data_IF_420272608550
#
_entry.id   IF_420272608550
#
_cell.length_a   1.000
_cell.length_b   1.000
_cell.length_c   1.000
_cell.angle_alpha   90.00
_cell.angle_beta   90.00
_cell.angle_gamma   90.00
#
_symmetry.space_group_name_H-M   'P 1'
#
loop_
_entity.id
_entity.type
_entity.pdbx_description
1 polymer ?
#
# COMPACT_ATOMS: atom_id res chain seq x y z
N UNK A 1 1.03 -11.68 -3.28
CA UNK A 1 -0.52 -10.76 -2.74
C UNK A 1 -1.65 -11.03 -3.88
N UNK A 2 -2.91 -10.04 -3.11
CA UNK A 2 -4.10 -10.10 -4.18
C UNK A 2 -4.52 -8.51 -4.51
N UNK A 3 -4.73 -8.29 -5.30
CA UNK A 3 -5.57 -6.84 -5.42
C UNK A 3 -6.91 -7.85 -5.96
N UNK A 4 -8.16 -6.96 -4.80
CA UNK A 4 -9.46 -6.76 -4.87
C UNK A 4 -9.99 -5.44 -5.80
N UNK A 5 -11.03 -5.22 -6.66
CA UNK A 5 -12.07 -4.35 -6.73
C UNK A 5 -13.36 -4.51 -6.76
N UNK A 6 -14.16 -4.36 -6.05
CA UNK A 6 -15.50 -3.94 -5.54
C UNK A 6 -16.26 -2.71 -6.54
N UNK A 7 -17.49 -3.40 -7.74
CA UNK A 7 -17.98 -2.42 -8.21
C UNK A 7 -19.13 -1.96 -7.14
N UNK A 8 -19.92 -0.59 -7.94
CA UNK A 8 -21.00 -0.35 -7.19
C UNK A 8 -22.51 -1.05 -7.44
N UNK A 9 -22.22 -1.67 -8.05
CA UNK A 9 -23.44 -2.59 -8.72
C UNK A 9 -22.80 -4.31 -7.81
N UNK A 10 -22.42 -3.76 -6.43
CA UNK A 10 -21.68 -5.46 -6.05
C UNK A 10 -20.75 -6.61 -6.60
N UNK A 11 -20.29 -6.04 -8.19
CA UNK A 11 -19.43 -7.54 -8.66
C UNK A 11 -18.01 -7.02 -8.05
N UNK A 12 -17.67 -8.07 -7.92
CA UNK A 12 -16.07 -8.28 -7.62
C UNK A 12 -15.19 -9.09 -8.74
N UNK A 13 -13.94 -8.54 -8.55
CA UNK A 13 -13.57 -9.19 -9.13
C UNK A 13 -11.70 -9.10 -8.39
N UNK A 14 -10.99 -10.33 -8.78
CA UNK A 14 -9.69 -10.18 -7.77
C UNK A 14 -8.56 -10.75 -8.57
N UNK A 15 -7.14 -10.52 -8.48
CA UNK A 15 -6.26 -11.17 -9.28
C UNK A 15 -5.24 -11.33 -8.28
N UNK A 16 -4.38 -12.40 -8.30
CA UNK A 16 -3.10 -12.62 -7.34
C UNK A 16 -1.81 -12.62 -8.35
N UNK A 17 -0.61 -12.33 -7.35
CA UNK A 17 0.51 -12.20 -7.97
C UNK A 17 1.69 -12.89 -6.88
N UNK A 18 2.24 -13.72 -7.43
CA UNK A 18 3.62 -13.15 -6.54
C UNK A 18 4.73 -12.64 -6.79
N UNK A 19 5.03 -11.93 -5.96
CA UNK A 19 6.42 -10.88 -6.21
C UNK A 19 7.70 -11.85 -6.77
N UNK A 20 8.54 -11.59 -7.43
CA UNK A 20 9.67 -11.83 -7.80
C UNK A 20 10.42 -12.26 -6.71
N UNK A 21 10.86 -11.65 -5.78
CA UNK A 21 11.24 -11.33 -5.00
C UNK A 21 10.45 -11.07 -3.54
N UNK A 22 11.29 -11.44 -2.12
CA UNK A 22 10.26 -10.65 -1.07
C UNK A 22 10.32 -9.22 -0.76
N UNK A 23 9.80 -8.70 0.09
CA UNK A 23 9.54 -7.08 -0.58
C UNK A 23 9.12 -6.61 1.05
N UNK A 24 9.16 -5.63 1.35
CA UNK A 24 9.09 -5.32 2.84
C UNK A 24 8.98 -3.39 2.71
N UNK A 25 9.23 -3.12 1.50
CA UNK A 25 8.59 -1.60 1.18
C UNK A 25 7.48 -1.54 0.17
N UNK A 26 6.89 -0.27 0.41
CA UNK A 26 6.10 0.42 -0.42
C UNK A 26 6.56 0.38 -2.07
N UNK A 27 7.77 1.01 -2.10
CA UNK A 27 8.04 1.24 -3.24
C UNK A 27 8.26 0.04 -3.99
N UNK A 28 8.45 -1.25 -3.50
CA UNK A 28 8.71 -2.43 -3.90
C UNK A 28 7.31 -3.10 -4.52
N UNK A 29 6.28 -2.86 -3.62
CA UNK A 29 5.12 -3.78 -3.92
C UNK A 29 4.04 -2.38 -4.66
N UNK A 30 4.39 -1.13 -4.11
CA UNK A 30 3.11 -0.67 -5.19
C UNK A 30 2.81 -0.19 -6.66
N UNK A 31 3.95 -0.58 -7.46
CA UNK A 31 4.21 -0.30 -9.05
C UNK A 31 3.29 -1.91 -9.19
N UNK A 32 3.33 -3.37 -8.49
CA UNK A 32 2.56 -4.25 -8.88
C UNK A 32 1.35 -4.73 -8.90
N UNK A 33 1.15 -3.77 -7.39
CA UNK A 33 -0.39 -3.00 -7.41
C UNK A 33 -0.85 -2.47 -8.27
N UNK A 34 -0.38 -1.41 -8.96
CA UNK A 34 -1.25 -0.46 -9.35
C UNK A 34 -1.42 -1.69 -11.60
N UNK A 35 -0.20 -2.13 -11.77
CA UNK A 35 -0.25 -2.83 -12.62
C UNK A 35 -1.17 -3.92 -12.69
N UNK A 36 -1.58 -4.55 -11.20
CA UNK A 36 -2.97 -5.32 -11.27
C UNK A 36 -4.09 -4.60 -11.06
N UNK A 37 -4.05 -3.55 -10.57
CA UNK A 37 -5.56 -2.78 -10.66
C UNK A 37 -6.34 -2.02 -12.03
N UNK A 38 -4.74 -1.87 -12.58
CA UNK A 38 -5.20 -1.42 -14.31
C UNK A 38 -5.69 -2.75 -14.71
N UNK A 39 -5.23 -3.73 -14.89
CA UNK A 39 -5.32 -4.94 -15.31
C UNK A 39 -7.01 -5.70 -15.39
N UNK A 40 -7.03 -5.11 -13.50
CA UNK A 40 -8.26 -5.40 -13.06
C UNK A 40 -9.78 -4.67 -13.61
N UNK A 41 -9.32 -3.36 -13.34
CA UNK A 41 -10.51 -2.45 -13.64
C UNK A 41 -10.63 -2.21 -15.54
N UNK A 42 -11.79 -3.07 -15.83
CA UNK A 42 -11.95 -2.74 -17.20
C UNK A 42 -12.95 -2.11 -17.23
N UNK A 43 -13.68 -2.13 -16.14
CA UNK A 43 -15.24 -1.04 -16.73
C UNK A 43 -15.40 -0.06 -16.00
N UNK A 44 -16.16 0.99 -16.68
CA UNK A 44 -16.66 2.76 -16.06
C UNK A 44 -17.18 2.67 -15.11
N UNK A 45 -17.74 1.41 -14.29
CA UNK A 45 -18.62 2.07 -13.07
C UNK A 45 -17.89 2.08 -12.21
N UNK A 46 -18.24 3.07 -11.20
CA UNK A 46 -17.77 3.70 -9.96
C UNK A 46 -17.27 1.93 -8.98
N UNK A 47 -16.15 2.28 -8.30
CA UNK A 47 -15.47 1.32 -7.22
C UNK A 47 -15.80 1.80 -5.84
N UNK A 48 -16.39 0.79 -5.58
CA UNK A 48 -17.21 1.47 -3.57
C UNK A 48 -15.88 0.30 -2.96
N UNK A 49 -15.03 -0.29 -3.25
CA UNK A 49 -14.00 -0.73 -2.51
C UNK A 49 -12.65 -1.40 -3.42
N UNK A 50 -11.66 -1.05 -2.80
CA UNK A 50 -10.00 -1.61 -3.34
C UNK A 50 -9.23 -1.94 -2.20
N UNK A 51 -9.24 -3.27 -2.70
CA UNK A 51 -8.24 -4.32 -1.16
C UNK A 51 -6.78 -4.80 -1.93
N UNK A 52 -6.27 -4.38 -1.03
CA UNK A 52 -4.67 -5.68 -1.36
C UNK A 52 -4.20 -6.12 -0.43
N UNK A 53 -4.17 -7.19 -0.54
CA UNK A 53 -3.97 -8.37 0.67
C UNK A 53 -2.33 -8.72 0.63
N UNK A 54 -1.34 -8.62 1.29
CA UNK A 54 -0.44 -9.27 1.91
C UNK A 54 -0.24 -10.62 2.08
N UNK A 55 0.94 -11.15 1.80
CA UNK A 55 0.80 -13.00 2.06
C UNK A 55 2.33 -13.66 2.14
N UNK A 56 1.90 -14.80 2.12
CA UNK A 56 3.64 -15.57 2.47
C UNK A 56 4.71 -14.85 3.45
N UNK A 57 4.64 -14.04 4.45
CA UNK A 57 5.79 -13.57 4.79
C UNK A 57 6.15 -14.62 5.77
N UNK A 58 7.47 -14.61 5.75
CA UNK A 58 8.67 -15.03 6.42
C UNK A 58 9.69 -13.98 7.40
N UNK A 59 10.12 -14.55 8.43
CA UNK A 59 10.70 -13.98 9.15
C UNK A 59 12.37 -13.22 8.22
N UNK A 60 12.18 -11.57 8.07
CA UNK A 60 13.36 -11.14 7.72
C UNK A 60 14.38 -11.96 8.02
N UNK A 61 15.15 -12.89 6.58
CA UNK A 61 16.27 -13.76 6.98
C UNK A 61 17.15 -12.92 7.18
N UNK A 62 18.46 -12.59 8.54
CA UNK A 62 19.67 -12.26 8.78
C UNK A 62 20.61 -12.23 8.03
N UNK A 63 20.18 -12.63 6.54
CA UNK A 63 20.93 -12.52 5.29
C UNK A 63 21.34 -10.43 4.98
N UNK A 64 21.73 -10.57 5.66
CA UNK A 64 22.53 -9.48 5.62
C UNK A 64 23.37 -9.41 4.47
N UNK A 65 23.32 -9.40 3.03
CA UNK A 65 23.73 -9.18 1.83
C UNK A 65 25.05 -8.52 2.08
N UNK A 66 25.96 -9.74 1.96
CA UNK A 66 27.50 -8.89 2.20
C UNK A 66 27.69 -8.00 1.40
N UNK A 67 26.76 -7.42 0.16
CA UNK A 67 27.31 -6.28 -0.29
C UNK A 67 25.75 -5.77 -0.86
N UNK A 68 25.14 -5.26 0.07
CA UNK A 68 24.22 -4.55 -0.54
C UNK A 68 24.68 -3.29 -1.16
N UNK A 69 23.91 -2.84 -2.61
CA UNK A 69 24.63 -1.55 -2.81
C UNK A 69 23.84 -0.06 -2.24
N UNK A 70 25.02 0.98 -2.05
CA UNK A 70 24.74 1.75 -1.17
C UNK A 70 23.23 2.91 -1.12
N UNK A 71 22.61 2.84 -2.66
CA UNK A 71 21.46 3.03 -2.88
C UNK A 71 20.10 2.53 -1.92
N UNK A 72 20.55 0.77 -1.51
CA UNK A 72 19.98 0.04 -0.69
C UNK A 72 19.57 0.26 0.70
N UNK A 73 21.16 0.44 0.88
CA UNK A 73 21.01 0.55 2.70
C UNK A 73 20.40 2.33 2.62
N UNK A 74 20.58 3.19 2.12
CA UNK A 74 20.33 4.45 2.15
C UNK A 74 18.55 4.29 2.12
N UNK A 75 18.00 3.64 1.26
CA UNK A 75 16.42 3.30 1.24
C UNK A 75 15.75 2.57 2.78
N UNK A 76 17.04 1.58 2.98
CA UNK A 76 16.16 1.01 3.92
C UNK A 76 16.47 1.89 5.82
N UNK A 77 17.52 2.60 5.67
CA UNK A 77 17.70 3.83 6.79
C UNK A 77 16.14 4.71 6.61
N UNK A 78 15.82 5.06 5.63
CA UNK A 78 14.72 6.22 5.68
C UNK A 78 13.87 4.94 5.87
N UNK A 79 13.37 4.16 5.47
CA UNK A 79 12.48 3.62 5.58
C UNK A 79 12.50 3.24 7.34
N UNK A 80 13.43 2.74 8.16
CA UNK A 80 13.49 3.01 9.44
C UNK A 80 13.19 3.92 10.15
N UNK A 81 13.55 5.16 9.48
CA UNK A 81 13.43 6.82 10.29
C UNK A 81 12.04 7.36 9.66
N UNK A 82 11.60 6.71 8.55
CA UNK A 82 9.63 7.12 8.43
C UNK A 82 8.74 5.81 9.61
N UNK A 83 9.74 4.96 9.68
CA UNK A 83 8.04 3.98 10.81
C UNK A 83 8.66 4.65 12.08
N UNK A 84 9.96 4.90 12.89
CA UNK A 84 10.45 5.46 13.68
C UNK A 84 9.82 6.67 14.19
N UNK A 85 9.20 7.78 13.23
CA UNK A 85 8.68 8.98 13.04
C UNK A 85 7.09 8.64 13.22
N UNK A 86 6.36 7.69 12.82
CA UNK A 86 4.89 7.07 13.03
C UNK A 86 4.73 6.32 14.54
N UNK A 87 5.52 5.49 14.65
CA UNK A 87 5.29 4.70 16.12
C UNK A 87 5.54 6.31 17.09
N UNK A 88 6.40 6.91 16.68
CA UNK A 88 6.32 8.35 17.93
C UNK A 88 4.96 8.95 17.97
N UNK A 89 4.61 9.51 16.57
CA UNK A 89 3.34 10.70 16.76
C UNK A 89 2.44 10.34 15.67
N UNK A 90 2.40 8.80 15.00
CA UNK A 90 0.97 8.24 14.63
C UNK A 90 1.09 8.54 12.96
N UNK A 91 0.33 7.55 12.26
CA UNK A 91 0.84 7.07 10.61
C UNK A 91 0.42 8.66 9.93
N UNK A 92 -0.22 9.50 10.38
CA UNK A 92 -0.42 10.58 9.50
C UNK A 92 0.91 11.64 9.99
N UNK A 93 1.52 11.64 10.62
CA UNK A 93 2.89 12.45 10.99
C UNK A 93 3.69 12.19 9.70
N UNK A 94 3.63 11.69 9.11
CA UNK A 94 4.80 11.50 7.53
C UNK A 94 3.64 10.49 6.29
N UNK A 95 3.31 12.06 5.05
CA UNK A 95 2.79 11.59 4.12
C UNK A 95 4.10 11.27 3.15
N UNK A 96 3.63 10.37 2.05
CA UNK A 96 3.92 10.59 0.85
C UNK A 96 3.31 11.98 -0.19
N UNK A 97 4.13 12.74 -0.76
CA UNK A 97 3.96 13.62 -1.30
C UNK A 97 2.89 13.47 -2.59
N UNK A 98 2.93 12.36 -3.11
CA UNK A 98 1.97 11.80 -4.03
C UNK A 98 0.26 11.90 -3.17
N UNK A 99 0.36 12.11 -2.00
CA UNK A 99 -0.93 12.41 -1.14
C UNK A 99 -0.65 13.71 -0.45
N UNK A 100 0.13 14.51 -0.49
CA UNK A 100 -0.25 15.71 -0.14
C UNK A 100 -1.65 16.41 -1.06
N UNK A 101 -2.35 16.16 -1.61
CA UNK A 101 -3.43 16.53 -2.08
C UNK A 101 -4.72 16.10 -1.04
N UNK A 102 -4.36 14.88 -0.63
CA UNK A 102 -5.43 14.16 0.45
C UNK A 102 -5.58 15.10 1.70
N UNK A 103 -4.46 15.52 2.23
CA UNK A 103 -4.56 16.55 3.30
C UNK A 103 -5.68 17.90 3.42
N UNK A 104 -6.90 17.25 4.65
CA UNK A 104 -7.70 18.08 4.24
C UNK A 104 -9.01 17.80 3.78
N UNK A 105 -8.58 16.87 3.05
CA UNK A 105 -9.64 16.24 2.42
C UNK A 105 -10.13 14.97 2.76
N UNK A 106 -9.24 14.25 3.59
CA UNK A 106 -10.24 13.10 3.65
C UNK A 106 -9.43 13.43 5.58
N UNK A 107 -10.55 12.37 6.20
CA UNK A 107 -9.98 12.32 7.37
C UNK A 107 -8.82 11.22 7.96
N UNK A 108 -8.30 11.29 9.15
CA UNK A 108 -7.42 10.55 9.42
C UNK A 108 -7.65 9.70 10.75
N UNK A 109 -6.93 8.61 10.89
CA UNK A 109 -7.01 7.83 12.20
C UNK A 109 -5.71 7.49 12.62
N UNK A 110 -5.42 6.67 13.83
CA UNK A 110 -4.11 6.09 14.17
C UNK A 110 -3.31 5.43 12.65
N UNK A 111 -3.92 4.73 11.93
CA UNK A 111 -3.73 4.05 10.53
C UNK A 111 -3.43 5.10 9.17
N UNK A 112 -4.03 6.36 9.72
CA UNK A 112 -3.71 7.32 8.26
C UNK A 112 -5.25 7.55 7.56
N UNK A 113 -5.21 7.88 6.33
CA UNK A 113 -6.35 8.54 5.80
C UNK A 113 -7.35 7.84 5.76
N UNK A 114 -8.78 8.10 5.71
CA UNK A 114 -9.86 7.30 6.20
C UNK A 114 -10.66 7.75 4.79
N UNK A 115 -10.86 6.58 3.93
CA UNK A 115 -11.59 6.99 2.86
C UNK A 115 -13.32 6.39 3.02
N UNK A 116 -13.67 7.46 3.43
CA UNK A 116 -15.61 7.78 3.67
C UNK A 116 -16.11 7.38 2.27
N UNK A 117 -16.40 6.55 2.13
CA UNK A 117 -16.85 5.57 1.02
C UNK A 117 -18.88 5.69 1.27
N UNK A 118 -19.37 7.24 1.11
CA UNK A 118 -21.00 7.30 1.20
C UNK A 118 -21.60 6.41 0.80
N UNK A 119 -21.17 5.10 0.00
CA UNK A 119 -22.13 4.19 0.06
C UNK A 119 -22.55 3.20 1.07
N UNK A 120 -21.94 3.39 2.43
CA UNK A 120 -22.34 2.70 3.21
C UNK A 120 -22.97 3.36 4.15
N UNK A 121 -23.34 4.42 4.13
CA UNK A 121 -24.09 5.02 5.54
C UNK A 121 -25.84 4.56 4.92
N UNK A 122 -26.54 4.01 5.27
CA UNK A 122 -27.95 3.65 5.67
C UNK A 122 -28.51 4.66 6.16
#
# INVERSE_FOLDING_TARGET
MEVSIRYDDWKHQATRHALPEPADTDDDVLPSVWRMLDKLYRRRVALRHVGVVLSNFHPAAAAGRLFAPPRRQRRDDLQHAIDAVRDRFGHGSIIAGRAIDLLGRLDQNDYGFVLRTPSLTK
#
